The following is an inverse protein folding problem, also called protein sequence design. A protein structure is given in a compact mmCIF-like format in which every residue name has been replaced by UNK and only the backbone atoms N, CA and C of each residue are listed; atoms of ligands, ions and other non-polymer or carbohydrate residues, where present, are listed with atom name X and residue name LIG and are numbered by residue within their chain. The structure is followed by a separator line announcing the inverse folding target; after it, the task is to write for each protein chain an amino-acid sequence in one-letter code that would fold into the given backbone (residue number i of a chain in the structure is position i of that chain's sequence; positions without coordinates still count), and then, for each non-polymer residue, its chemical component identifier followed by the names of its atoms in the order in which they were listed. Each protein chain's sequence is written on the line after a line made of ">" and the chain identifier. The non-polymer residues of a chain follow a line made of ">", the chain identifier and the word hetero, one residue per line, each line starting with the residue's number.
data_IF_717909481864
#
_entry.id   IF_717909481864
#
_cell.length_a   1.000
_cell.length_b   1.000
_cell.length_c   1.000
_cell.angle_alpha   90.00
_cell.angle_beta   90.00
_cell.angle_gamma   90.00
#
_symmetry.space_group_name_H-M   'P 1'
#
loop_
_entity.id
_entity.type
_entity.pdbx_description
1 polymer ?
#
# COMPACT_ATOMS: atom_id res chain seq x y z
N UNK A 1 9.71 -89.23 3.56
CA UNK A 1 9.50 -89.25 4.83
C UNK A 1 10.15 -87.95 5.38
N UNK A 2 10.36 -86.84 5.23
CA UNK A 2 11.00 -85.36 6.44
C UNK A 2 9.65 -84.64 6.08
N UNK A 3 9.64 -83.75 6.98
CA UNK A 3 8.71 -82.51 7.43
C UNK A 3 9.93 -81.13 7.35
N UNK A 4 9.03 -80.52 6.63
CA UNK A 4 9.93 -78.83 6.50
C UNK A 4 8.79 -77.93 6.98
N UNK A 5 8.23 -77.16 7.79
CA UNK A 5 7.80 -76.27 8.37
C UNK A 5 8.82 -74.71 8.30
N UNK A 6 7.99 -73.89 7.32
CA UNK A 6 8.23 -72.66 7.47
C UNK A 6 7.24 -71.74 7.21
N UNK A 7 7.70 -70.65 8.15
CA UNK A 7 6.94 -69.71 8.93
C UNK A 7 6.20 -68.41 7.83
N UNK A 8 4.59 -67.89 8.28
CA UNK A 8 4.45 -66.66 8.73
C UNK A 8 4.06 -66.17 7.23
N UNK A 9 2.65 -65.27 7.27
CA UNK A 9 2.99 -63.72 7.73
C UNK A 9 0.91 -63.63 8.29
N UNK A 10 1.21 -62.87 9.31
CA UNK A 10 -0.33 -62.03 9.68
C UNK A 10 -0.37 -60.83 8.70
N UNK A 11 -1.69 -60.36 9.17
CA UNK A 11 -1.81 -59.03 8.93
C UNK A 11 -3.66 -58.85 9.33
N UNK A 12 -3.74 -58.21 10.70
CA UNK A 12 -4.94 -57.75 10.95
C UNK A 12 -5.32 -56.33 10.44
N UNK A 13 -6.11 -55.75 9.93
CA UNK A 13 -6.48 -54.69 9.62
C UNK A 13 -7.71 -53.93 10.68
N UNK A 14 -7.67 -53.23 11.53
CA UNK A 14 -9.07 -52.69 12.30
C UNK A 14 -9.08 -51.47 11.33
N UNK A 15 -10.62 -51.52 11.04
CA UNK A 15 -10.60 -50.19 10.61
C UNK A 15 -12.23 -49.35 11.39
N UNK A 16 -11.66 -48.22 12.43
CA UNK A 16 -12.50 -47.58 12.82
C UNK A 16 -13.18 -46.35 12.23
N UNK A 17 -14.64 -46.06 11.74
CA UNK A 17 -14.91 -44.93 11.25
C UNK A 17 -15.26 -43.95 12.23
N UNK A 18 -14.97 -42.40 12.28
CA UNK A 18 -15.43 -41.96 12.74
C UNK A 18 -16.17 -40.48 12.37
N UNK A 19 -17.06 -40.49 12.47
CA UNK A 19 -17.83 -39.41 11.64
C UNK A 19 -18.56 -38.38 12.26
N UNK A 20 -18.19 -37.60 12.23
CA UNK A 20 -18.07 -36.11 13.03
C UNK A 20 -19.03 -35.33 11.55
N UNK A 21 -20.58 -34.96 12.14
CA UNK A 21 -21.28 -34.10 11.25
C UNK A 21 -20.92 -32.48 12.41
N UNK A 22 -20.49 -31.81 11.46
CA UNK A 22 -21.47 -30.25 11.99
C UNK A 22 -22.02 -30.05 11.20
N UNK A 23 -23.58 -29.31 12.10
CA UNK A 23 -24.37 -28.79 11.34
C UNK A 23 -24.36 -27.12 11.58
N UNK A 24 -24.05 -26.78 10.43
CA UNK A 24 -24.13 -25.08 10.52
C UNK A 24 -25.33 -24.95 10.80
N UNK A 25 -25.89 -23.52 11.25
CA UNK A 25 -27.32 -23.09 11.57
C UNK A 25 -27.06 -21.91 11.24
N UNK A 26 -27.34 -21.35 10.40
CA UNK A 26 -27.35 -19.76 9.93
C UNK A 26 -28.49 -19.28 10.65
N UNK A 27 -28.52 -18.17 11.74
CA UNK A 27 -29.59 -17.72 12.36
C UNK A 27 -29.38 -16.16 11.78
N UNK A 28 -30.66 -15.63 10.86
CA UNK A 28 -31.14 -14.82 10.49
C UNK A 28 -31.58 -13.86 11.62
N UNK A 29 -30.42 -12.59 11.85
CA UNK A 29 -31.04 -11.86 13.01
C UNK A 29 -32.02 -10.41 12.42
N UNK A 30 -32.80 -10.97 12.57
CA UNK A 30 -34.17 -9.51 12.68
C UNK A 30 -34.04 -8.73 13.74
N UNK A 31 -33.89 -7.48 13.23
CA UNK A 31 -33.77 -6.57 14.12
C UNK A 31 -34.77 -5.11 13.67
N UNK A 32 -35.94 -4.86 13.84
CA UNK A 32 -36.55 -3.83 14.12
C UNK A 32 -36.06 -2.71 15.05
N UNK A 33 -35.40 -2.07 14.88
CA UNK A 33 -35.45 -0.73 15.79
C UNK A 33 -36.69 0.55 15.33
N UNK A 34 -37.51 0.43 16.16
CA UNK A 34 -38.05 1.90 15.90
C UNK A 34 -37.17 2.85 16.93
N UNK A 35 -36.83 3.69 16.67
CA UNK A 35 -36.48 4.94 17.52
C UNK A 35 -36.74 6.03 17.11
N UNK A 36 -37.88 6.48 17.29
CA UNK A 36 -37.75 8.23 17.49
C UNK A 36 -36.51 8.94 17.84
N UNK A 37 -36.22 9.52 16.68
CA UNK A 37 -35.08 10.52 16.77
C UNK A 37 -35.77 11.92 17.06
N UNK A 38 -36.12 12.40 17.88
CA UNK A 38 -36.31 14.17 18.75
C UNK A 38 -34.57 14.34 18.92
N UNK A 39 -34.27 15.24 18.24
CA UNK A 39 -33.09 16.04 18.88
C UNK A 39 -33.34 17.12 17.63
N UNK A 40 -33.11 18.59 18.73
CA UNK A 40 -32.96 19.84 17.44
C UNK A 40 -31.36 19.69 17.59
N UNK A 41 -31.27 20.04 16.18
CA UNK A 41 -30.22 21.03 15.75
C UNK A 41 -30.14 22.36 16.26
N UNK A 42 -29.36 22.13 17.57
CA UNK A 42 -28.76 23.41 17.57
C UNK A 42 -26.93 23.69 17.44
N UNK A 43 -26.49 24.20 16.46
CA UNK A 43 -25.26 24.54 15.62
C UNK A 43 -24.71 25.58 16.05
N UNK A 44 -24.20 25.43 17.14
CA UNK A 44 -22.83 26.42 17.14
C UNK A 44 -21.57 25.54 17.25
N UNK A 45 -20.78 25.49 16.15
CA UNK A 45 -19.88 24.72 16.11
C UNK A 45 -18.67 26.34 15.33
N UNK A 46 -18.06 27.27 16.27
CA UNK A 46 -17.08 28.11 16.10
C UNK A 46 -15.82 27.46 16.04
N UNK A 47 -16.02 27.41 14.34
CA UNK A 47 -14.74 26.55 13.72
C UNK A 47 -13.82 27.85 13.48
N UNK A 48 -12.93 27.86 14.59
CA UNK A 48 -11.55 29.09 14.22
C UNK A 48 -10.48 27.86 13.70
N UNK A 49 -10.33 27.86 12.38
CA UNK A 49 -9.62 27.03 11.87
C UNK A 49 -8.42 28.45 11.84
N UNK A 50 -7.62 28.33 12.40
CA UNK A 50 -6.19 29.18 12.65
C UNK A 50 -5.09 27.67 11.71
N UNK A 51 -5.62 27.83 10.34
CA UNK A 51 -4.14 27.35 10.00
C UNK A 51 -3.16 27.58 9.51
N UNK A 52 -2.23 28.52 10.53
CA UNK A 52 -1.06 29.10 10.39
C UNK A 52 0.10 28.55 9.73
N UNK A 53 -0.11 27.90 8.64
CA UNK A 53 1.27 27.58 7.76
C UNK A 53 1.24 28.37 6.66
N UNK A 54 2.52 29.51 7.21
CA UNK A 54 3.30 30.30 6.68
C UNK A 54 3.73 28.89 5.34
N UNK A 55 3.52 28.65 4.69
CA UNK A 55 4.48 27.98 3.22
C UNK A 55 5.17 29.32 2.79
N UNK A 56 6.35 29.80 3.51
CA UNK A 56 7.22 30.73 3.29
C UNK A 56 8.28 29.47 1.77
N UNK A 57 7.64 28.98 0.64
CA UNK A 57 8.30 28.73 0.20
C UNK A 57 8.89 30.41 -0.94
N UNK A 58 9.73 30.11 -0.32
CA UNK A 58 11.22 31.39 -0.76
C UNK A 58 11.89 30.17 -2.19
N UNK A 59 10.59 30.13 -3.14
CA UNK A 59 11.82 29.72 -4.26
C UNK A 59 12.59 30.65 -4.90
N UNK A 60 13.69 31.06 -4.38
CA UNK A 60 14.32 32.00 -4.89
C UNK A 60 15.49 30.99 -6.21
N UNK A 61 14.58 30.21 -6.98
CA UNK A 61 15.04 29.89 -8.49
C UNK A 61 16.01 30.94 -9.18
N UNK A 62 17.14 30.89 -8.82
CA UNK A 62 18.09 31.52 -9.69
C UNK A 62 18.46 30.96 -10.99
N UNK A 63 17.52 30.91 -11.62
CA UNK A 63 17.14 30.23 -13.16
C UNK A 63 18.45 30.92 -14.42
N UNK A 64 19.80 31.24 -13.69
CA UNK A 64 20.46 31.53 -14.96
C UNK A 64 20.85 30.27 -15.56
N UNK A 65 20.12 29.91 -16.70
CA UNK A 65 20.20 28.96 -17.78
C UNK A 65 20.84 30.09 -18.88
N UNK A 66 22.10 30.17 -18.79
CA UNK A 66 22.86 30.30 -19.79
C UNK A 66 23.01 28.97 -21.06
N UNK A 67 22.14 29.15 -21.80
CA UNK A 67 21.64 29.25 -23.00
C UNK A 67 22.59 29.12 -24.05
N UNK A 68 23.93 28.42 -23.46
CA UNK A 68 24.92 28.01 -24.38
C UNK A 68 24.58 27.01 -25.85
N UNK A 69 23.45 27.66 -26.73
CA UNK A 69 23.33 27.06 -27.72
C UNK A 69 24.55 26.90 -29.01
N UNK A 70 25.08 25.68 -28.29
CA UNK A 70 26.20 25.58 -29.29
C UNK A 70 25.28 24.52 -30.17
N UNK A 71 25.98 24.79 -31.05
CA UNK A 71 25.71 23.84 -32.56
C UNK A 71 24.78 22.24 -32.50
N UNK A 72 24.19 21.91 -32.70
CA UNK A 72 23.33 21.13 -33.73
C UNK A 72 24.13 19.65 -33.55
N UNK A 73 23.12 19.32 -32.74
CA UNK A 73 22.61 17.69 -32.52
C UNK A 73 21.13 17.52 -32.23
N UNK A 74 20.17 16.92 -33.34
CA UNK A 74 19.09 16.52 -32.59
C UNK A 74 19.89 14.98 -31.96
N UNK A 75 20.00 15.26 -30.64
CA UNK A 75 20.61 14.02 -29.74
C UNK A 75 19.87 13.06 -28.93
N UNK A 76 19.55 12.19 -29.98
CA UNK A 76 18.83 11.39 -29.34
C UNK A 76 19.18 10.62 -28.57
N UNK A 77 18.40 11.06 -26.79
CA UNK A 77 18.88 10.57 -25.28
C UNK A 77 19.23 9.52 -25.38
N UNK A 78 20.86 8.85 -24.91
CA UNK A 78 21.49 7.44 -24.69
C UNK A 78 19.97 6.65 -24.01
N UNK A 79 20.21 5.31 -23.91
CA UNK A 79 19.30 4.90 -22.94
C UNK A 79 19.35 5.17 -21.59
N UNK A 80 20.87 5.80 -20.81
CA UNK A 80 21.33 5.58 -19.51
C UNK A 80 20.25 7.08 -19.41
N UNK A 81 20.40 7.95 -19.84
CA UNK A 81 19.47 9.30 -20.18
C UNK A 81 18.10 9.18 -20.11
N UNK A 82 17.78 8.27 -20.69
CA UNK A 82 15.91 8.34 -20.50
C UNK A 82 15.76 7.95 -19.46
N UNK A 83 16.62 6.48 -18.91
CA UNK A 83 15.96 5.79 -17.77
C UNK A 83 16.20 7.22 -16.43
N UNK A 84 17.05 7.58 -16.39
CA UNK A 84 17.87 8.76 -15.59
C UNK A 84 15.85 10.11 -15.12
N UNK A 85 15.39 10.15 -16.52
CA UNK A 85 14.27 11.03 -16.87
C UNK A 85 13.30 10.13 -16.19
N UNK A 86 12.50 8.88 -16.30
CA UNK A 86 11.89 7.59 -16.53
C UNK A 86 11.80 7.76 -14.97
N UNK A 87 13.20 7.61 -14.13
CA UNK A 87 13.10 7.39 -12.73
C UNK A 87 13.11 8.30 -11.84
N UNK A 88 13.64 9.88 -12.15
CA UNK A 88 12.75 11.11 -11.43
C UNK A 88 11.33 11.12 -11.87
N UNK A 89 10.69 10.70 -12.92
CA UNK A 89 9.57 11.38 -12.98
C UNK A 89 8.82 10.26 -12.23
N UNK A 90 9.46 8.79 -12.16
CA UNK A 90 8.60 8.02 -10.86
C UNK A 90 8.56 8.53 -9.69
N UNK A 91 9.73 8.71 -8.95
CA UNK A 91 9.96 9.16 -7.71
C UNK A 91 8.93 9.93 -7.64
N UNK A 92 9.23 11.55 -8.18
CA UNK A 92 8.52 12.39 -7.63
C UNK A 92 6.93 12.22 -7.91
N UNK A 93 5.90 11.53 -8.63
CA UNK A 93 4.85 10.52 -8.89
C UNK A 93 4.61 9.50 -7.66
N UNK A 94 5.46 8.69 -7.34
CA UNK A 94 5.43 8.28 -5.93
C UNK A 94 5.58 8.40 -4.79
N UNK A 95 6.65 9.60 -4.52
CA UNK A 95 6.31 10.47 -3.29
C UNK A 95 4.75 11.19 -3.36
N UNK A 96 4.18 11.99 -4.26
CA UNK A 96 2.85 12.43 -4.51
C UNK A 96 1.93 11.50 -3.62
N UNK A 97 1.87 10.10 -4.47
CA UNK A 97 0.93 9.01 -4.22
C UNK A 97 1.05 8.93 -2.81
N UNK A 98 2.23 8.73 -2.35
CA UNK A 98 2.85 8.55 -0.83
C UNK A 98 2.00 9.73 0.52
N UNK A 99 1.93 10.83 -0.37
CA UNK A 99 2.05 11.64 0.60
C UNK A 99 0.09 11.83 0.71
N UNK A 100 -0.44 11.45 -0.73
CA UNK A 100 -2.07 11.51 -0.58
C UNK A 100 -2.60 10.36 0.48
N UNK A 101 -1.89 9.51 0.24
CA UNK A 101 -2.35 7.88 1.04
C UNK A 101 -1.91 8.23 2.76
N UNK A 102 -0.81 9.26 3.35
CA UNK A 102 -0.82 9.23 4.69
C UNK A 102 -2.14 9.99 4.77
N UNK A 103 -2.46 11.11 3.76
CA UNK A 103 -3.43 12.52 3.88
C UNK A 103 -4.85 11.48 4.31
N UNK A 104 -5.25 10.72 3.12
CA UNK A 104 -6.69 9.51 3.40
C UNK A 104 -6.56 8.80 4.58
N UNK A 105 -5.14 8.08 4.75
CA UNK A 105 -5.43 7.33 6.23
C UNK A 105 -5.81 7.98 7.75
N UNK A 106 -5.72 9.00 7.68
CA UNK A 106 -5.35 9.99 8.60
C UNK A 106 -7.12 10.47 8.50
N UNK A 107 -7.72 10.60 7.06
CA UNK A 107 -9.01 11.09 7.38
C UNK A 107 -9.89 9.88 7.26
N UNK A 108 -9.53 8.81 7.02
CA UNK A 108 -10.29 7.45 7.41
C UNK A 108 -9.89 7.04 8.43
N UNK A 109 -9.18 7.17 9.53
CA UNK A 109 -9.05 6.62 11.04
C UNK A 109 -10.07 8.27 11.76
N UNK A 110 -10.37 9.20 11.08
CA UNK A 110 -10.93 9.98 11.70
C UNK A 110 -12.32 9.77 11.84
N UNK A 111 -12.76 9.00 10.44
CA UNK A 111 -14.12 8.67 10.22
C UNK A 111 -14.19 7.22 10.74
N UNK A 112 -13.50 7.04 11.80
CA UNK A 112 -13.79 5.53 12.76
C UNK A 112 -13.53 4.30 11.59
N UNK A 113 -12.97 4.41 10.66
CA UNK A 113 -12.73 3.46 10.10
C UNK A 113 -11.48 3.34 9.64
N UNK A 114 -10.57 2.38 10.86
CA UNK A 114 -9.42 2.06 11.61
C UNK A 114 -9.18 0.75 10.26
N UNK A 115 -9.55 -0.47 9.84
CA UNK A 115 -9.04 -0.79 8.37
C UNK A 115 -8.35 -0.66 7.53
N UNK A 116 -9.81 0.44 7.16
CA UNK A 116 -9.81 0.77 5.76
C UNK A 116 -7.68 2.01 6.05
N UNK A 117 -7.75 2.72 7.22
CA UNK A 117 -6.77 3.36 7.49
C UNK A 117 -5.29 2.82 7.25
N UNK A 118 -5.74 1.71 8.17
CA UNK A 118 -4.39 0.70 8.18
C UNK A 118 -4.12 0.20 6.78
N UNK A 119 -5.23 0.03 6.09
CA UNK A 119 -4.65 -0.81 4.47
C UNK A 119 -4.15 0.57 3.64
N UNK A 120 -4.40 1.77 3.91
CA UNK A 120 -4.03 2.45 3.14
C UNK A 120 -2.66 3.32 3.70
N UNK A 121 -2.48 3.51 4.90
CA UNK A 121 -1.10 3.59 5.40
C UNK A 121 -0.09 2.35 4.84
N UNK A 122 -0.52 1.73 4.65
CA UNK A 122 0.12 0.10 4.57
C UNK A 122 0.36 0.29 3.01
N UNK A 123 -0.36 1.08 2.08
CA UNK A 123 -0.14 1.34 0.71
C UNK A 123 1.43 2.14 0.76
N UNK A 124 1.00 3.61 1.84
CA UNK A 124 2.14 4.95 1.97
C UNK A 124 3.18 3.88 1.73
N UNK A 125 3.17 3.07 3.16
CA UNK A 125 4.75 2.18 3.28
C UNK A 125 5.43 1.60 1.87
N UNK A 126 4.44 1.06 1.30
CA UNK A 126 4.95 0.17 0.15
C UNK A 126 5.56 1.29 -0.80
N UNK A 127 4.54 2.52 -1.03
CA UNK A 127 4.90 3.24 -2.30
C UNK A 127 6.19 3.77 -1.62
N UNK A 128 7.02 3.92 -0.85
CA UNK A 128 8.02 4.86 0.01
C UNK A 128 9.54 3.41 -0.44
N UNK A 129 9.33 2.08 -0.14
CA UNK A 129 10.02 1.15 -0.47
C UNK A 129 9.88 0.86 -1.69
N UNK A 130 8.91 1.41 -2.94
CA UNK A 130 9.57 1.55 -3.88
C UNK A 130 9.95 2.40 -4.77
N UNK A 131 9.91 3.58 -3.87
CA UNK A 131 10.54 4.68 -4.21
C UNK A 131 12.07 4.54 -4.12
N UNK A 132 12.32 4.35 -2.77
CA UNK A 132 13.82 3.64 -2.10
C UNK A 132 14.51 2.99 -3.15
N UNK A 133 13.67 2.11 -3.99
CA UNK A 133 14.45 0.90 -4.55
C UNK A 133 14.87 1.74 -6.39
N UNK A 134 13.57 2.70 -6.58
CA UNK A 134 14.49 3.32 -7.77
C UNK A 134 15.39 4.23 -7.89
N UNK A 135 15.39 5.00 -6.59
CA UNK A 135 16.64 5.88 -6.21
C UNK A 135 18.28 5.22 -6.09
N UNK A 136 17.72 4.42 -5.56
CA UNK A 136 18.80 3.06 -5.66
C UNK A 136 19.41 2.60 -6.88
N UNK A 137 18.73 2.47 -8.01
CA UNK A 137 18.84 1.84 -9.48
C UNK A 137 19.27 3.14 -10.18
N UNK A 138 18.64 4.48 -10.03
CA UNK A 138 18.91 5.68 -10.26
C UNK A 138 20.42 6.28 -9.94
N UNK A 139 20.97 5.98 -8.44
CA UNK A 139 22.37 6.04 -8.43
C UNK A 139 23.30 5.53 -8.76
N UNK A 140 22.41 4.37 -9.42
CA UNK A 140 24.07 2.79 -9.33
C UNK A 140 23.98 3.39 -11.71
N UNK A 141 22.81 4.01 -11.94
CA UNK A 141 23.17 4.83 -13.98
C UNK A 141 24.12 5.86 -13.40
N UNK A 142 24.50 6.46 -12.28
CA UNK A 142 24.64 7.66 -12.39
C UNK A 142 26.31 7.50 -11.92
N UNK A 143 26.28 6.17 -11.33
CA UNK A 143 27.70 6.08 -11.50
C UNK A 143 28.46 5.22 -12.65
N UNK A 144 27.84 4.85 -13.46
CA UNK A 144 28.44 4.65 -14.68
C UNK A 144 28.47 5.84 -15.98
N UNK A 145 28.12 6.77 -15.76
CA UNK A 145 28.32 7.68 -16.93
C UNK A 145 29.41 8.74 -16.07
#
# INVERSE_FOLDING_TARGET
>A
MTHDKDHSHSHSHDHSHDHNHSHDHSHEHNHEHNHEHNHEHNHEHTHSHDHGHPHSHDHGHDHGHSHGHDTGHSHELTFEQKLEKLFGHWIDHNNSHKDTFFTWAGRAKEAGLAEVAEKIEKAGKLSEEVTVLIQDALKKIQDIG
#
